data_IF_502527193549
#
_entry.id   IF_502527193549
#
_cell.length_a   1.000
_cell.length_b   1.000
_cell.length_c   1.000
_cell.angle_alpha   90.00
_cell.angle_beta   90.00
_cell.angle_gamma   90.00
#
_symmetry.space_group_name_H-M   'P 1'
#
loop_
_entity.id
_entity.type
_entity.pdbx_description
1 polymer ?
#
# COMPACT_ATOMS: atom_id res chain seq x y z
N UNK A 1 -7.69 16.82 1.68
CA UNK A 1 -7.24 15.62 1.48
C UNK A 1 -6.52 15.11 -0.11
N UNK A 2 -5.15 14.61 0.48
CA UNK A 2 -5.03 14.30 -1.17
C UNK A 2 -5.81 13.56 -1.95
N UNK A 3 -5.23 12.90 -3.16
CA UNK A 3 -6.07 12.22 -4.01
C UNK A 3 -5.71 11.22 -3.62
N UNK A 4 -6.45 9.80 -2.99
CA UNK A 4 -5.48 8.47 -2.99
C UNK A 4 -5.39 8.11 -4.21
N UNK A 5 -4.07 7.49 -4.34
CA UNK A 5 -4.09 6.79 -5.52
C UNK A 5 -3.55 5.64 -5.17
N UNK A 6 -4.21 4.29 -5.58
CA UNK A 6 -4.39 2.52 -5.02
C UNK A 6 -2.43 2.54 -5.17
N UNK A 7 -1.93 1.99 -4.30
CA UNK A 7 -0.74 1.44 -4.28
C UNK A 7 0.38 2.71 -3.94
N UNK A 8 0.11 3.45 -3.67
CA UNK A 8 1.24 4.87 -3.14
C UNK A 8 0.64 5.12 -2.16
N UNK A 9 1.43 4.08 -1.11
CA UNK A 9 1.19 4.24 0.26
C UNK A 9 1.92 5.08 1.11
N UNK A 10 3.16 5.40 0.60
CA UNK A 10 3.92 6.42 0.97
C UNK A 10 3.49 7.95 0.80
N UNK A 11 2.68 7.98 -0.65
CA UNK A 11 2.59 9.63 -0.67
C UNK A 11 3.23 10.49 -1.71
N UNK A 12 4.07 9.92 -2.26
CA UNK A 12 5.45 10.59 -3.09
C UNK A 12 4.58 10.81 -4.19
N UNK A 13 3.66 9.96 -4.62
CA UNK A 13 2.99 10.58 -6.25
C UNK A 13 3.64 9.43 -7.24
N UNK A 14 4.32 8.30 -6.77
CA UNK A 14 4.74 7.06 -7.61
C UNK A 14 4.70 5.82 -6.73
N UNK A 15 4.39 4.86 -7.12
CA UNK A 15 3.97 3.31 -6.19
C UNK A 15 5.68 2.92 -6.73
N UNK A 16 6.09 2.59 -5.39
CA UNK A 16 7.33 2.06 -6.17
C UNK A 16 7.48 0.97 -4.54
N UNK A 17 8.92 1.07 -4.71
CA UNK A 17 9.55 -0.11 -3.51
C UNK A 17 9.09 0.73 -2.03
N UNK A 18 9.63 1.53 -1.81
CA UNK A 18 9.12 1.91 -0.64
C UNK A 18 7.33 1.89 -0.30
N UNK A 19 6.38 1.79 -0.94
CA UNK A 19 4.93 1.50 -0.99
C UNK A 19 4.89 -0.15 -0.62
N UNK A 20 5.79 -1.00 -1.58
CA UNK A 20 5.74 -2.21 -1.43
C UNK A 20 6.31 -2.38 -0.01
N UNK A 21 7.74 -1.98 0.33
CA UNK A 21 7.97 -2.44 1.49
C UNK A 21 6.55 -1.66 2.56
N UNK A 22 6.21 -1.21 2.81
CA UNK A 22 5.23 -0.29 3.85
C UNK A 22 4.11 -0.90 3.98
N UNK A 23 3.96 -1.90 2.68
CA UNK A 23 2.28 -2.55 2.75
C UNK A 23 3.15 -4.15 3.08
N UNK A 24 4.19 -4.12 3.01
CA UNK A 24 4.73 -5.87 4.03
C UNK A 24 5.20 -5.66 4.91
N UNK A 25 5.60 -4.66 5.87
CA UNK A 25 5.93 -4.20 7.21
C UNK A 25 4.47 -4.15 7.99
N UNK A 26 3.81 -3.81 7.23
CA UNK A 26 2.02 -3.97 8.05
C UNK A 26 1.23 -5.00 7.71
N UNK A 27 1.65 -5.63 6.96
CA UNK A 27 1.16 -7.58 6.88
C UNK A 27 2.15 -8.15 7.75
N UNK A 28 3.12 -7.82 7.36
CA UNK A 28 4.00 -8.72 8.66
C UNK A 28 3.81 -8.50 10.63
N UNK A 29 3.05 -6.92 10.50
CA UNK A 29 2.86 -6.58 11.86
C UNK A 29 4.13 -5.90 12.48
N UNK A 30 5.25 -5.68 11.54
CA UNK A 30 6.09 -5.29 12.00
C UNK A 30 6.57 -3.53 12.10
N UNK A 31 5.16 -2.90 11.08
CA UNK A 31 5.02 -1.58 11.62
C UNK A 31 4.01 -1.54 11.14
N UNK A 32 2.71 -0.54 11.58
CA UNK A 32 1.45 -0.12 11.59
C UNK A 32 1.60 1.34 10.67
N UNK A 33 0.54 0.78 9.62
CA UNK A 33 0.04 2.20 8.53
C UNK A 33 -0.87 3.29 9.39
N UNK A 34 -0.79 4.12 9.77
CA UNK A 34 -1.48 4.56 11.25
C UNK A 34 -2.05 5.58 10.44
N UNK A 35 -2.02 6.32 9.07
CA UNK A 35 -2.96 7.28 8.18
C UNK A 35 -4.12 6.30 7.54
N UNK A 36 -5.58 6.88 8.23
CA UNK A 36 -6.59 6.53 7.21
C UNK A 36 -6.32 6.50 5.64
N UNK A 37 -5.85 7.31 5.01
CA UNK A 37 -5.36 7.39 3.77
C UNK A 37 -4.27 6.85 3.25
N UNK A 38 -3.39 6.33 4.24
CA UNK A 38 -2.17 5.37 3.90
C UNK A 38 -2.82 3.47 3.59
N UNK A 39 -4.06 3.46 5.07
CA UNK A 39 -4.76 2.25 4.77
C UNK A 39 -5.27 2.01 3.34
N UNK A 40 -6.53 2.82 3.36
CA UNK A 40 -6.91 3.06 1.54
C UNK A 40 -6.14 2.82 0.38
N UNK A 41 -4.57 3.51 0.83
CA UNK A 41 -4.01 3.21 -0.46
C UNK A 41 -3.29 2.00 -0.75
N UNK A 42 -3.26 1.22 0.63
CA UNK A 42 -2.33 -0.13 1.28
C UNK A 42 -3.94 -1.31 0.42
N UNK A 43 -5.15 -1.27 0.81
CA UNK A 43 -5.44 -1.72 0.18
C UNK A 43 -6.18 -1.20 -1.28
N UNK A 44 -4.97 -2.13 -2.13
CA UNK A 44 -5.78 -1.85 -3.19
C UNK A 44 -6.33 -2.50 -4.16
N UNK A 45 -6.62 -4.02 -4.00
CA UNK A 45 -7.72 -4.74 -4.62
C UNK A 45 -9.41 -4.23 -3.78
N UNK A 46 -9.53 -3.30 -2.78
CA UNK A 46 -10.48 -2.62 -2.39
C UNK A 46 -11.41 -4.33 -1.74
N UNK A 47 -11.01 -5.06 -1.08
CA UNK A 47 -11.59 -5.87 -0.47
C UNK A 47 -11.81 -5.52 1.22
N UNK A 48 -11.28 -4.89 1.87
CA UNK A 48 -11.80 -4.35 3.19
C UNK A 48 -10.21 -4.50 4.23
N UNK A 49 -9.50 -5.55 3.61
CA UNK A 49 -8.10 -6.30 4.07
C UNK A 49 -7.21 -5.54 4.28
N UNK A 50 -5.99 -6.06 4.83
CA UNK A 50 -4.41 -5.09 4.05
C UNK A 50 -3.76 -6.49 4.65
N UNK A 51 -3.73 -6.99 3.29
CA UNK A 51 -3.38 -8.38 3.46
C UNK A 51 -2.10 -9.17 2.64
N UNK A 52 -1.48 -10.35 2.09
CA UNK A 52 -0.49 -10.74 0.88
C UNK A 52 -1.05 -10.43 -0.29
N UNK A 53 -1.84 -10.08 -0.88
CA UNK A 53 -2.98 -10.04 -2.14
C UNK A 53 -2.48 -8.53 -2.70
N UNK A 54 -2.25 -7.47 -1.36
CA UNK A 54 -1.77 -6.07 -1.68
C UNK A 54 -0.65 -6.14 -1.93
N UNK A 55 -0.13 -6.55 -1.26
CA UNK A 55 1.22 -6.70 -0.82
C UNK A 55 1.94 -7.27 -2.69
N UNK A 56 1.21 -8.60 -3.20
CA UNK A 56 1.76 -8.45 -4.34
C UNK A 56 1.11 -7.84 -5.52
N UNK A 57 0.11 -6.93 -5.70
CA UNK A 57 -0.27 -6.31 -6.30
C UNK A 57 0.30 -4.99 -6.58
N UNK A 58 1.02 -4.36 -5.38
CA UNK A 58 1.83 -3.32 -5.57
C UNK A 58 2.92 -3.71 -5.87
N UNK A 59 3.43 -4.73 -5.81
CA UNK A 59 4.34 -5.64 -6.37
C UNK A 59 4.36 -5.10 -7.82
N UNK A 60 3.18 -5.92 -8.70
CA UNK A 60 3.52 -6.08 -9.71
C UNK A 60 2.90 -4.69 -10.79
N UNK A 61 2.71 -3.51 -9.95
CA UNK A 61 2.40 -2.57 -10.49
C UNK A 61 3.72 -1.47 -10.50
N UNK A 62 4.89 -1.99 -9.59
CA UNK A 62 6.24 -1.66 -9.94
C UNK A 62 6.91 -2.11 -11.49
N UNK A 63 6.59 -2.93 -11.45
CA UNK A 63 6.78 -4.06 -12.79
C UNK A 63 5.92 -3.59 -14.39
N UNK A 64 4.99 -3.20 -14.07
CA UNK A 64 3.91 -3.20 -15.13
C UNK A 64 4.90 -1.59 -16.01
#
# INVERSE_FOLDING_TARGET
LPAISLGDVTGNGTIGAMDWRAVSLHVSGDELLKEEWQRAAADIDEDGDIDEDDVQQVKDKIFE
#
